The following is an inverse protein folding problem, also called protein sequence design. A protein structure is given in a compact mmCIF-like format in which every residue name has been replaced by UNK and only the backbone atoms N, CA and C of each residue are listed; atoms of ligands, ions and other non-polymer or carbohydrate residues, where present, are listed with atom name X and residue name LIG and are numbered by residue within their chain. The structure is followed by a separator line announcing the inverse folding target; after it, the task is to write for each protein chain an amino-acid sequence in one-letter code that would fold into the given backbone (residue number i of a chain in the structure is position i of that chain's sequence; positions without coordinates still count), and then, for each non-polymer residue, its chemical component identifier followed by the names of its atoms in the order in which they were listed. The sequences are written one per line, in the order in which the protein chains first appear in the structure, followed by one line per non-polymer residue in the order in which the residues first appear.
data_IF_454009018593
#
_entry.id   IF_454009018593
#
_cell.length_a   1.000
_cell.length_b   1.000
_cell.length_c   1.000
_cell.angle_alpha   90.00
_cell.angle_beta   90.00
_cell.angle_gamma   90.00
#
_symmetry.space_group_name_H-M   'P 1'
#
loop_
_entity.id
_entity.type
_entity.pdbx_description
1 polymer ?
#
# COMPACT_ATOMS: atom_id res chain seq x y z
N UNK A 1 3.46 -24.08 3.56
CA UNK A 1 4.00 -26.07 3.96
C UNK A 1 6.00 -25.95 3.50
N UNK A 2 5.95 -26.23 2.34
CA UNK A 2 6.75 -26.59 1.71
C UNK A 2 8.11 -24.86 2.02
N UNK A 3 7.85 -24.15 1.61
CA UNK A 3 8.43 -22.73 1.82
C UNK A 3 9.26 -22.40 3.69
N UNK A 4 7.92 -22.89 4.43
CA UNK A 4 8.29 -23.02 6.05
C UNK A 4 9.35 -24.03 6.12
N UNK A 5 9.06 -24.99 5.84
CA UNK A 5 10.33 -26.23 5.85
C UNK A 5 11.90 -25.94 5.10
N UNK A 6 11.61 -25.36 4.18
CA UNK A 6 13.28 -24.67 3.66
C UNK A 6 13.46 -24.20 4.56
N UNK A 7 13.18 -22.83 5.47
CA UNK A 7 13.82 -22.57 6.78
C UNK A 7 14.77 -23.28 7.29
N UNK A 8 14.20 -24.07 7.51
CA UNK A 8 14.87 -25.53 8.80
C UNK A 8 16.16 -25.61 8.00
N UNK A 9 16.41 -25.60 7.16
CA UNK A 9 17.73 -26.31 6.54
C UNK A 9 18.49 -24.69 5.97
N UNK A 10 18.17 -23.51 6.73
CA UNK A 10 18.88 -22.19 6.52
C UNK A 10 18.48 -21.53 5.20
N UNK A 11 17.75 -21.63 4.54
CA UNK A 11 17.49 -21.09 3.25
C UNK A 11 15.95 -20.18 3.42
N UNK A 12 16.38 -18.95 2.34
CA UNK A 12 15.20 -17.88 2.27
C UNK A 12 14.61 -18.04 1.22
N UNK A 13 13.31 -18.65 1.28
CA UNK A 13 12.41 -19.31 0.34
C UNK A 13 11.49 -17.91 -0.02
N UNK A 14 11.74 -17.29 -1.40
CA UNK A 14 10.70 -16.30 -2.12
C UNK A 14 9.72 -17.15 -2.74
N UNK A 15 8.30 -17.11 -2.19
CA UNK A 15 7.58 -17.41 -3.10
C UNK A 15 6.65 -16.80 -3.95
N UNK A 16 6.20 -17.01 -4.73
CA UNK A 16 5.54 -16.25 -6.20
C UNK A 16 4.29 -16.72 -6.85
N UNK A 17 3.00 -15.90 -6.73
CA UNK A 17 1.70 -16.14 -7.60
C UNK A 17 1.01 -15.05 -7.37
N UNK A 18 -0.25 -15.03 -7.97
CA UNK A 18 -1.36 -13.95 -7.89
C UNK A 18 -1.28 -13.53 -5.84
N UNK A 19 -1.82 -12.38 -5.75
CA UNK A 19 -1.90 -11.88 -4.27
C UNK A 19 -3.06 -12.71 -3.83
N UNK A 20 -4.14 -12.58 -4.44
CA UNK A 20 -5.36 -13.70 -4.22
C UNK A 20 -4.53 -15.07 -3.72
N UNK A 21 -4.12 -16.11 -4.81
CA UNK A 21 -3.49 -16.83 -4.37
C UNK A 21 -2.25 -17.47 -3.40
N UNK A 22 -1.72 -16.75 -3.21
CA UNK A 22 -0.82 -15.82 -2.05
C UNK A 22 -1.12 -15.61 -0.55
N UNK A 23 -2.81 -15.33 -0.31
CA UNK A 23 -2.89 -14.90 0.68
C UNK A 23 -4.19 -15.81 1.35
N UNK A 24 -5.45 -15.91 0.43
CA UNK A 24 -7.10 -15.89 0.79
C UNK A 24 -7.16 -17.61 1.30
N UNK A 25 -6.50 -18.41 0.29
CA UNK A 25 -6.63 -19.47 0.10
C UNK A 25 -5.47 -20.37 0.86
N UNK A 26 -4.33 -19.83 1.42
CA UNK A 26 -3.25 -20.32 1.91
C UNK A 26 -2.80 -19.76 3.30
N UNK A 27 -4.11 -19.02 3.36
CA UNK A 27 -3.85 -17.77 5.07
C UNK A 27 -3.71 -18.50 6.61
N UNK A 28 -3.89 -20.20 7.04
CA UNK A 28 -4.23 -20.88 7.54
C UNK A 28 -2.28 -21.09 8.18
N UNK A 29 -2.33 -21.57 5.83
CA UNK A 29 -0.57 -21.93 6.57
C UNK A 29 0.51 -21.02 6.67
N UNK A 30 0.29 -20.30 6.07
CA UNK A 30 0.88 -18.70 6.24
C UNK A 30 0.79 -18.27 8.05
N UNK A 31 0.10 -18.45 8.38
CA UNK A 31 -0.26 -18.04 10.11
C UNK A 31 0.17 -19.04 11.25
N UNK A 32 0.05 -20.44 10.66
CA UNK A 32 0.93 -21.51 11.62
C UNK A 32 1.89 -21.48 11.10
N UNK A 33 2.54 -21.85 9.83
CA UNK A 33 3.79 -22.24 9.42
C UNK A 33 4.83 -21.27 9.41
N UNK A 34 4.47 -19.66 8.70
CA UNK A 34 5.34 -18.81 8.72
C UNK A 34 5.21 -17.74 9.51
N UNK A 35 4.17 -17.10 10.18
CA UNK A 35 4.31 -16.21 10.63
C UNK A 35 4.10 -16.70 12.71
N UNK A 36 3.15 -17.45 13.00
CA UNK A 36 3.21 -18.17 14.49
C UNK A 36 4.55 -18.59 14.24
N UNK A 37 5.57 -19.44 13.67
CA UNK A 37 6.99 -19.65 13.89
C UNK A 37 7.51 -18.95 13.73
N UNK A 38 7.51 -17.58 13.18
CA UNK A 38 8.81 -16.78 12.73
C UNK A 38 9.65 -17.44 12.20
N UNK A 39 8.72 -17.76 11.00
CA UNK A 39 9.67 -18.32 9.56
C UNK A 39 10.16 -16.84 8.53
N UNK A 40 11.53 -17.17 8.05
CA UNK A 40 11.97 -16.34 7.36
C UNK A 40 11.79 -16.48 6.10
N UNK A 41 10.39 -16.06 5.93
CA UNK A 41 9.55 -16.54 4.37
C UNK A 41 9.45 -14.96 3.22
N UNK A 42 9.59 -14.88 2.16
CA UNK A 42 9.21 -13.81 1.30
C UNK A 42 8.02 -14.17 0.87
N UNK A 43 6.96 -14.09 0.86
CA UNK A 43 5.79 -14.18 -0.08
C UNK A 43 5.77 -12.73 -1.17
N UNK A 44 6.28 -12.96 -2.10
CA UNK A 44 6.26 -12.17 -3.01
C UNK A 44 4.38 -12.41 -4.11
N UNK A 45 4.23 -11.73 -3.79
CA UNK A 45 2.39 -11.38 -4.26
C UNK A 45 2.21 -10.88 -5.46
N UNK A 46 2.16 -11.24 -6.79
CA UNK A 46 1.83 -10.54 -7.98
C UNK A 46 0.32 -10.35 -7.98
N UNK A 47 0.07 -9.06 -8.83
CA UNK A 47 -1.51 -9.32 -9.71
C UNK A 47 -2.66 -8.93 -8.00
N UNK A 48 -1.63 -8.00 -7.50
CA UNK A 48 -2.49 -7.63 -5.89
C UNK A 48 -3.31 -6.64 -6.89
N UNK A 49 -4.75 -6.25 -6.18
CA UNK A 49 -5.65 -4.97 -6.20
C UNK A 49 -6.77 -5.51 -7.11
N UNK A 50 -7.75 -4.46 -7.61
CA UNK A 50 -8.72 -4.46 -9.09
C UNK A 50 -7.82 -4.19 -10.33
N UNK A 51 -6.85 -3.60 -10.78
CA UNK A 51 -5.95 -3.65 -11.64
C UNK A 51 -5.21 -5.31 -11.93
N UNK A 52 -4.91 -6.03 -11.24
CA UNK A 52 -5.49 -7.40 -12.14
C UNK A 52 -6.01 -7.32 -13.52
N UNK A 53 -7.50 -6.56 -13.34
CA UNK A 53 -7.88 -6.38 -14.96
C UNK A 53 -9.01 -7.59 -15.22
N UNK A 54 -8.57 -8.00 -16.35
CA UNK A 54 -9.94 -8.73 -17.30
C UNK A 54 -10.63 -10.27 -16.26
N UNK A 55 -9.54 -10.85 -15.62
CA UNK A 55 -9.88 -12.09 -15.25
C UNK A 55 -10.90 -11.71 -13.72
N UNK A 56 -11.30 -10.56 -13.46
CA UNK A 56 -12.18 -10.27 -12.21
C UNK A 56 -11.80 -10.56 -11.07
N UNK A 57 -13.45 -10.58 -10.74
CA UNK A 57 -13.62 -10.71 -9.17
C UNK A 57 -12.96 -12.20 -8.33
N UNK A 58 -12.74 -13.00 -8.94
CA UNK A 58 -12.63 -14.60 -8.55
C UNK A 58 -10.65 -14.61 -8.98
N UNK A 59 -10.07 -13.50 -9.32
CA UNK A 59 -8.73 -13.30 -9.22
C UNK A 59 -8.39 -12.24 -8.55
N UNK A 60 -9.17 -11.26 -8.37
CA UNK A 60 -8.34 -9.70 -7.93
C UNK A 60 -8.62 -10.40 -6.20
N UNK A 61 -7.89 -9.31 -5.75
CA UNK A 61 -8.19 -9.15 -4.16
C UNK A 61 -7.81 -7.69 -3.96
N UNK A 62 -8.50 -7.29 -2.86
CA UNK A 62 -8.78 -6.29 -2.47
C UNK A 62 -8.47 -5.97 -0.62
N UNK A 63 -8.81 -7.18 -0.58
CA UNK A 63 -8.38 -7.58 1.46
C UNK A 63 -7.23 -7.98 1.82
N UNK A 64 -5.96 -8.59 1.26
CA UNK A 64 -4.72 -8.84 1.11
C UNK A 64 -3.56 -8.23 2.11
N UNK A 65 -4.14 -6.89 2.30
CA UNK A 65 -3.39 -6.08 2.85
C UNK A 65 -3.70 -6.15 4.35
N UNK A 66 -4.95 -5.75 4.67
CA UNK A 66 -5.73 -6.22 5.55
C UNK A 66 -5.62 -7.55 6.09
N UNK A 67 -5.57 -8.50 5.54
CA UNK A 67 -5.16 -10.31 6.33
C UNK A 67 -4.12 -10.32 6.36
N UNK A 68 -2.76 -9.87 5.89
CA UNK A 68 -1.54 -9.89 6.13
C UNK A 68 -1.00 -9.32 7.51
N UNK A 69 -1.56 -7.85 7.26
CA UNK A 69 -1.22 -6.82 8.22
C UNK A 69 -1.76 -7.31 9.94
N UNK A 70 -3.02 -8.22 9.59
CA UNK A 70 -3.52 -8.69 10.86
C UNK A 70 -2.53 -9.92 12.01
N UNK A 71 -1.69 -10.53 11.31
CA UNK A 71 -0.92 -11.45 11.69
C UNK A 71 0.84 -11.19 12.48
N UNK A 72 1.10 -11.23 13.39
CA UNK A 72 2.18 -10.83 14.12
C UNK A 72 3.18 -11.40 13.46
N UNK A 73 4.38 -10.80 14.00
CA UNK A 73 5.60 -10.40 13.37
C UNK A 73 5.14 -10.44 11.61
N UNK A 74 4.15 -10.48 11.02
CA UNK A 74 4.27 -10.45 9.54
C UNK A 74 5.02 -8.78 9.23
N UNK A 75 5.63 -8.89 8.17
CA UNK A 75 5.93 -7.78 7.29
C UNK A 75 5.11 -7.09 6.37
N UNK A 76 4.77 -6.04 5.74
CA UNK A 76 4.17 -6.02 4.82
C UNK A 76 4.39 -4.66 4.13
N UNK A 77 4.57 -5.19 2.89
CA UNK A 77 5.29 -3.80 2.07
C UNK A 77 4.14 -3.93 0.46
N UNK A 78 3.68 -2.85 0.59
CA UNK A 78 3.45 -2.51 -1.35
C UNK A 78 3.97 -1.85 -2.08
N UNK A 79 4.56 -2.03 -2.93
CA UNK A 79 5.53 -0.90 -4.11
C UNK A 79 4.56 -0.11 -5.14
N UNK A 80 5.10 0.70 -5.06
CA UNK A 80 4.35 1.56 -6.63
C UNK A 80 5.03 1.50 -8.12
N UNK A 81 6.39 1.34 -8.37
CA UNK A 81 6.73 1.27 -9.14
C UNK A 81 8.17 -0.04 -9.33
N UNK A 82 8.49 -0.10 -10.54
CA UNK A 82 9.59 -1.03 -11.12
C UNK A 82 10.51 -1.26 -10.46
N UNK A 83 11.47 0.35 -9.98
CA UNK A 83 12.36 0.39 -9.33
C UNK A 83 12.44 0.45 -7.84
N UNK A 84 10.96 0.70 -7.18
CA UNK A 84 10.77 0.37 -6.06
C UNK A 84 11.20 -1.32 -5.39
N UNK A 85 10.06 -1.88 -6.52
CA UNK A 85 9.75 -3.13 -6.50
C UNK A 85 11.02 -3.67 -6.20
N UNK A 86 12.13 -3.53 -7.58
CA UNK A 86 13.76 -3.86 -7.26
C UNK A 86 14.13 -4.17 -6.14
N UNK A 87 13.79 -2.38 -5.29
CA UNK A 87 15.07 -2.34 -4.47
C UNK A 87 14.24 -2.88 -2.90
N UNK A 88 12.83 -3.08 -2.78
CA UNK A 88 12.25 -3.63 -1.91
C UNK A 88 13.03 -5.00 -2.19
N UNK A 89 12.87 -6.17 -3.03
CA UNK A 89 13.46 -7.41 -3.06
C UNK A 89 14.71 -7.60 -2.85
N UNK A 90 15.64 -6.56 -3.03
CA UNK A 90 17.12 -6.81 -2.43
C UNK A 90 17.05 -6.69 -1.12
N UNK A 91 16.59 -5.45 -0.37
CA UNK A 91 16.01 -5.39 0.61
C UNK A 91 15.49 -6.92 1.70
N UNK A 92 14.87 -6.96 1.43
CA UNK A 92 13.79 -8.19 1.90
C UNK A 92 14.77 -9.42 1.87
N UNK A 93 15.93 -9.31 1.09
CA UNK A 93 16.43 -10.58 1.12
C UNK A 93 17.75 -10.71 2.66
N UNK A 94 17.78 -9.52 3.07
CA UNK A 94 18.90 -9.65 4.20
C UNK A 94 18.07 -9.31 5.34
N UNK A 95 16.93 -8.76 4.72
CA UNK A 95 15.67 -8.89 6.54
C UNK A 95 15.25 -10.28 7.14
N UNK A 96 15.47 -10.46 8.27
CA UNK A 96 14.82 -11.40 8.77
C UNK A 96 13.65 -11.58 9.11
N UNK A 97 12.88 -12.44 8.92
CA UNK A 97 11.65 -12.43 9.34
C UNK A 97 10.58 -12.41 8.14
N UNK A 98 9.43 -12.85 8.48
CA UNK A 98 8.10 -13.43 7.32
C UNK A 98 7.98 -11.76 6.43
N UNK A 99 7.85 -11.83 5.18
CA UNK A 99 7.61 -10.52 4.33
C UNK A 99 6.81 -10.56 3.56
N UNK A 100 5.16 -10.04 3.42
CA UNK A 100 4.75 -10.24 2.51
C UNK A 100 4.81 -8.62 1.91
N UNK A 101 5.52 -9.44 0.01
CA UNK A 101 5.60 -8.28 -0.86
C UNK A 101 4.92 -8.17 -1.70
N UNK A 102 4.04 -6.85 -1.64
CA UNK A 102 2.82 -6.85 -2.80
C UNK A 102 3.22 -5.74 -3.94
N UNK A 103 2.63 -6.12 -5.11
CA UNK A 103 2.70 -5.38 -6.33
C UNK A 103 1.69 -5.90 -7.65
N UNK A 104 1.40 -5.02 -8.07
CA UNK A 104 0.26 -5.28 -9.23
C UNK A 104 0.34 -5.72 -10.78
N UNK A 105 0.09 -6.05 -11.43
CA UNK A 105 -0.06 -6.55 -12.70
C UNK A 105 0.72 -5.48 -13.71
N UNK A 106 -0.66 -4.16 -14.21
CA UNK A 106 -0.06 -3.46 -14.51
C UNK A 106 1.51 -2.80 -15.22
N UNK A 107 1.52 -2.23 -15.96
CA UNK A 107 2.94 -1.15 -16.31
C UNK A 107 2.54 -0.01 -16.25
N UNK A 108 3.13 0.65 -14.61
CA UNK A 108 2.94 2.17 -14.47
C UNK A 108 3.83 2.79 -14.53
N UNK A 109 4.23 3.81 -14.56
CA UNK A 109 5.57 4.82 -14.94
C UNK A 109 6.52 4.58 -13.70
N UNK A 110 7.55 4.24 -13.99
CA UNK A 110 8.79 4.42 -13.05
C UNK A 110 9.60 5.64 -12.77
N UNK A 111 9.09 5.88 -11.80
CA UNK A 111 9.38 7.56 -11.01
C UNK A 111 10.40 7.46 -9.62
N UNK A 112 10.58 6.53 -8.94
CA UNK A 112 11.45 6.66 -8.22
C UNK A 112 13.16 6.08 -8.12
N UNK A 113 13.90 6.64 -7.56
CA UNK A 113 15.53 6.52 -7.86
C UNK A 113 15.28 5.16 -8.05
N UNK A 114 15.98 4.54 -8.71
CA UNK A 114 16.85 3.53 -9.14
C UNK A 114 18.05 3.24 -8.17
N UNK A 115 18.81 4.07 -7.18
CA UNK A 115 19.72 3.65 -6.52
C UNK A 115 19.07 3.99 -5.07
N UNK A 116 17.69 4.14 -4.70
CA UNK A 116 17.32 4.76 -3.43
C UNK A 116 17.08 3.04 -2.35
N UNK A 117 18.12 3.55 -1.22
CA UNK A 117 18.52 2.29 -0.49
C UNK A 117 17.17 2.00 0.13
N UNK A 118 16.53 0.85 -0.10
CA UNK A 118 14.73 1.03 0.59
C UNK A 118 15.33 0.10 2.20
N UNK A 119 14.40 1.11 2.50
CA UNK A 119 14.12 1.22 4.85
C UNK A 119 12.78 0.73 4.46
N UNK A 120 12.85 -0.75 5.40
CA UNK A 120 11.39 -1.12 5.91
C UNK A 120 10.87 -0.34 6.90
N UNK A 121 10.04 0.07 6.93
CA UNK A 121 9.00 0.92 7.94
C UNK A 121 9.65 2.44 7.31
N UNK A 122 10.09 3.16 6.86
CA UNK A 122 10.53 4.54 6.89
C UNK A 122 10.04 4.32 4.91
N UNK A 123 8.84 6.02 5.14
CA UNK A 123 7.88 6.34 4.37
C UNK A 123 9.25 7.24 3.44
N UNK A 124 8.59 7.68 2.23
CA UNK A 124 9.21 8.57 1.20
C UNK A 124 8.47 9.67 0.82
N UNK A 125 9.13 11.25 1.09
CA UNK A 125 7.94 12.33 1.43
C UNK A 125 8.78 12.31 -0.67
N UNK A 126 7.51 12.82 -1.33
CA UNK A 126 7.94 12.80 -2.44
C UNK A 126 8.06 13.90 -3.06
N UNK A 127 6.76 14.88 -2.25
CA UNK A 127 7.05 16.56 -2.39
C UNK A 127 6.56 17.29 -1.17
N UNK A 128 7.00 18.50 -0.95
CA UNK A 128 6.34 19.47 0.19
C UNK A 128 5.20 20.13 0.37
N UNK A 129 4.54 20.22 1.32
CA UNK A 129 3.59 20.78 1.16
C UNK A 129 2.63 21.31 2.42
N UNK A 130 1.55 22.13 2.76
CA UNK A 130 1.04 22.64 3.58
C UNK A 130 -0.42 22.83 4.09
N UNK A 131 -0.56 22.92 2.92
CA UNK A 131 -2.54 22.73 3.34
C UNK A 131 -2.90 21.20 3.40
N UNK A 132 -2.58 20.11 2.85
CA UNK A 132 -2.92 18.84 2.91
C UNK A 132 -1.92 17.40 3.40
N UNK A 133 -2.27 16.86 3.43
CA UNK A 133 -1.55 15.70 3.98
C UNK A 133 -2.04 14.44 2.67
N UNK A 134 -1.47 13.81 1.58
CA UNK A 134 -1.67 12.94 1.06
C UNK A 134 -1.21 11.65 1.04
N UNK A 135 -1.28 10.89 1.69
CA UNK A 135 -0.40 9.58 2.14
C UNK A 135 -1.19 8.17 1.12
N UNK A 136 0.06 7.94 -0.07
CA UNK A 136 -0.54 6.93 -0.80
C UNK A 136 0.59 5.75 -0.94
N UNK A 137 -0.02 4.42 -0.91
CA UNK A 137 0.59 3.23 -1.63
C UNK A 137 0.65 2.34 -3.06
N UNK A 138 1.29 1.32 -3.03
CA UNK A 138 1.18 0.92 -4.98
C UNK A 138 1.10 2.07 -6.03
N UNK A 139 0.02 1.80 -6.71
CA UNK A 139 0.04 2.49 -7.81
C UNK A 139 -0.53 3.76 -7.43
N UNK A 140 -1.24 3.71 -5.77
CA UNK A 140 -2.06 5.10 -6.30
C UNK A 140 -0.88 6.46 -6.09
N UNK A 141 0.32 5.77 -5.70
CA UNK A 141 1.23 6.57 -5.37
C UNK A 141 1.18 7.21 -6.70
N UNK A 142 1.57 7.38 -7.93
CA UNK A 142 1.79 7.59 -9.36
C UNK A 142 -0.10 9.08 -9.39
N UNK A 143 -1.02 8.49 -8.96
CA UNK A 143 -2.25 9.20 -8.74
C UNK A 143 -2.01 10.10 -7.90
N UNK A 144 -1.51 10.29 -7.14
CA UNK A 144 -1.32 11.12 -6.00
C UNK A 144 -0.24 12.28 -6.69
N UNK A 145 0.61 12.00 -7.37
CA UNK A 145 1.53 12.77 -7.58
C UNK A 145 0.94 13.83 -8.95
N UNK A 146 0.03 13.08 -9.62
CA UNK A 146 -0.58 13.56 -10.43
C UNK A 146 -1.69 14.47 -10.29
N UNK A 147 -2.35 14.02 -8.81
CA UNK A 147 -3.66 15.01 -8.00
C UNK A 147 -2.23 16.10 -7.70
N UNK A 148 -1.39 15.80 -7.12
CA UNK A 148 -0.26 17.03 -6.56
C UNK A 148 -0.23 18.36 -7.64
N UNK A 149 -0.11 17.82 -9.09
CA UNK A 149 0.15 18.97 -9.92
C UNK A 149 -0.60 19.49 -10.25
N UNK A 150 -1.92 18.98 -10.46
CA UNK A 150 -3.71 20.01 -10.35
C UNK A 150 -3.70 20.57 -9.00
N UNK A 151 -3.43 20.38 -8.33
CA UNK A 151 -3.73 21.22 -7.18
C UNK A 151 -2.84 22.13 -6.78
N UNK A 152 -1.39 22.15 -7.31
CA UNK A 152 -0.73 23.10 -7.05
C UNK A 152 -0.86 24.26 -8.46
N UNK A 153 -1.31 24.30 -9.51
CA UNK A 153 -2.21 24.70 -10.37
C UNK A 153 -3.32 25.91 -9.53
N UNK A 154 -4.14 24.80 -8.65
CA UNK A 154 -5.39 25.75 -8.14
C UNK A 154 -4.52 26.49 -7.12
N UNK A 155 -3.62 26.45 -6.67
CA UNK A 155 -2.67 27.20 -5.10
C UNK A 155 -3.23 26.36 -3.92
N UNK A 156 -3.44 25.21 -4.22
CA UNK A 156 -3.24 23.77 -3.21
C UNK A 156 -2.07 23.13 -3.08
N UNK A 157 -1.07 23.46 -1.52
CA UNK A 157 -0.05 23.07 -1.55
C UNK A 157 -0.17 21.49 -0.48
N UNK A 158 -0.03 20.26 -1.16
CA UNK A 158 0.02 19.33 -0.96
C UNK A 158 1.07 18.50 -0.71
N UNK A 159 1.02 17.69 0.77
CA UNK A 159 2.30 17.24 0.90
C UNK A 159 2.45 15.61 0.66
N UNK A 160 2.77 14.91 -0.66
CA UNK A 160 2.38 13.70 -0.89
C UNK A 160 3.72 13.03 -0.62
N UNK A 161 3.20 11.80 0.52
CA UNK A 161 4.19 10.59 1.03
C UNK A 161 3.50 9.34 0.29
N UNK A 162 4.70 8.56 0.02
CA UNK A 162 4.76 7.18 -0.08
C UNK A 162 5.00 6.16 0.73
N UNK A 163 3.64 5.78 1.06
CA UNK A 163 4.16 4.65 2.59
C UNK A 163 3.91 3.52 2.04
N UNK A 164 5.18 3.03 1.46
CA UNK A 164 5.60 1.35 0.74
C UNK A 164 5.56 0.05 1.89
N UNK A 165 5.92 0.69 3.08
CA UNK A 165 5.54 -0.41 4.41
C UNK A 165 4.54 0.23 5.10
N UNK A 166 3.65 -0.91 5.01
CA UNK A 166 2.24 -0.44 5.47
C UNK A 166 2.25 -1.35 6.98
N UNK A 167 3.34 -2.44 7.02
CA UNK A 167 3.78 -2.77 8.34
C UNK A 167 5.22 -3.16 8.37
N UNK A 168 5.98 -2.53 9.88
CA UNK A 168 5.52 -1.32 10.90
C UNK A 168 5.50 -0.21 9.62
N UNK A 169 4.07 0.62 10.24
CA UNK A 169 3.65 1.74 9.53
C UNK A 169 4.96 3.08 10.43
N UNK A 170 5.22 4.08 9.61
CA UNK A 170 6.00 5.12 9.75
C UNK A 170 5.02 5.99 9.95
N UNK A 171 4.57 5.63 11.16
CA UNK A 171 3.90 6.60 12.26
C UNK A 171 4.65 8.46 12.42
N UNK A 172 5.61 8.04 12.82
CA UNK A 172 6.41 9.59 12.94
C UNK A 172 5.90 10.27 11.71
N UNK A 173 6.50 10.04 10.52
CA UNK A 173 6.91 10.74 9.42
C UNK A 173 5.11 11.71 8.93
N UNK A 174 3.77 10.09 9.32
CA UNK A 174 2.26 10.97 8.92
C UNK A 174 2.32 11.50 10.06
N UNK A 175 2.56 11.39 11.35
CA UNK A 175 1.99 12.70 12.73
C UNK A 175 3.06 14.19 12.54
N UNK A 176 3.97 14.21 12.18
CA UNK A 176 4.54 15.29 11.56
C UNK A 176 4.24 15.97 10.27
N UNK A 177 3.95 15.53 9.02
CA UNK A 177 3.35 15.63 8.41
C UNK A 177 2.27 16.74 8.74
N UNK A 178 0.59 15.78 9.46
CA UNK A 178 -0.56 16.16 9.55
C UNK A 178 -0.51 17.46 10.98
N UNK A 179 0.71 16.95 11.55
CA UNK A 179 0.53 18.39 12.74
C UNK A 179 1.00 19.82 12.07
N UNK A 180 1.29 19.83 10.63
CA UNK A 180 1.94 20.96 9.66
C UNK A 180 -0.02 21.23 8.67
N UNK A 181 0.10 20.07 8.52
CA UNK A 181 -1.39 20.07 7.39
C UNK A 181 -2.69 20.04 7.78
N UNK A 182 -3.18 18.98 8.90
CA UNK A 182 -4.03 19.39 9.67
C UNK A 182 -5.16 18.71 8.96
N UNK A 183 -4.87 17.88 8.09
CA UNK A 183 -6.22 17.09 7.49
C UNK A 183 -5.27 16.24 6.45
N UNK A 184 -5.74 14.96 6.24
CA UNK A 184 -5.35 13.67 5.22
C UNK A 184 -6.14 13.31 4.27
N UNK A 185 -5.67 12.83 3.21
CA UNK A 185 -6.27 11.95 2.29
C UNK A 185 -5.66 10.59 2.47
N UNK A 186 -6.06 9.55 2.30
CA UNK A 186 -5.03 8.17 2.37
C UNK A 186 -5.96 7.43 0.72
N UNK A 187 -4.75 7.25 -0.16
CA UNK A 187 -5.02 6.42 -1.48
C UNK A 187 -4.42 4.75 -1.77
N UNK A 188 -4.97 4.38 -1.72
CA UNK A 188 -4.72 2.68 -1.36
C UNK A 188 -6.13 1.95 -2.70
N UNK A 189 -5.01 0.67 -3.30
CA UNK A 189 -5.71 -0.16 -4.18
C UNK A 189 -6.03 -1.26 -3.54
N UNK A 190 -7.32 -0.98 -2.34
CA UNK A 190 -7.82 -2.07 -1.42
C UNK A 190 -8.76 -1.24 -1.00
N UNK A 191 -9.64 -2.44 0.03
CA UNK A 191 -10.64 -2.19 0.54
C UNK A 191 -10.89 -1.26 1.95
N UNK A 192 -11.02 0.04 1.80
CA UNK A 192 -11.26 0.87 2.95
C UNK A 192 -11.02 0.28 4.22
N UNK A 193 -11.67 -1.27 4.82
CA UNK A 193 -11.46 -1.67 5.48
C UNK A 193 -10.37 -2.65 5.53
N UNK A 194 -9.58 -2.51 6.93
CA UNK A 194 -8.21 -2.94 6.82
C UNK A 194 -6.99 -2.65 6.12
N UNK A 195 -7.03 -1.52 5.16
CA UNK A 195 -6.09 -1.48 5.03
C UNK A 195 -5.06 -0.40 5.53
N UNK A 196 -4.20 0.79 4.55
CA UNK A 196 -3.66 1.66 4.93
C UNK A 196 -4.77 2.93 5.88
N UNK A 197 -5.57 3.32 4.74
CA UNK A 197 -6.10 3.99 5.39
C UNK A 197 -6.89 3.92 6.86
N UNK A 198 -7.33 2.95 7.43
CA UNK A 198 -7.52 2.04 8.72
C UNK A 198 -6.94 2.57 9.29
N UNK A 199 -5.26 1.93 8.72
CA UNK A 199 -4.16 2.11 9.81
C UNK A 199 -3.43 3.22 10.60
N UNK A 200 -3.97 4.29 9.51
CA UNK A 200 -3.74 6.00 9.25
C UNK A 200 -4.59 6.51 10.53
N UNK A 201 -6.14 6.25 10.48
CA UNK A 201 -7.38 6.38 10.94
C UNK A 201 -7.00 5.82 12.93
N UNK A 202 -6.64 4.78 12.79
CA UNK A 202 -5.87 4.46 14.30
C UNK A 202 -5.18 5.30 14.62
N UNK A 203 -3.83 5.42 13.93
CA UNK A 203 -3.25 6.40 14.24
C UNK A 203 -3.20 7.75 14.58
N UNK A 204 -4.64 8.69 14.12
CA UNK A 204 -4.78 9.70 14.27
C UNK A 204 -5.71 10.05 15.33
N UNK A 205 -6.54 8.83 15.61
CA UNK A 205 -7.11 8.59 16.95
C UNK A 205 -7.12 8.43 17.65
N UNK A 206 -5.33 8.31 18.23
CA UNK A 206 -4.48 8.07 19.11
C UNK A 206 -3.56 8.77 19.39
N UNK A 207 -3.24 9.99 18.76
CA UNK A 207 -1.81 10.87 18.79
C UNK A 207 -2.91 12.55 18.36
N UNK A 208 -3.36 12.50 17.78
CA UNK A 208 -3.52 14.05 16.56
C UNK A 208 -4.94 13.42 16.06
N UNK A 209 -6.39 13.72 16.88
CA UNK A 209 -7.89 13.93 16.00
C UNK A 209 -7.29 14.59 14.75
N UNK A 210 -7.46 14.03 13.37
CA UNK A 210 -6.94 14.59 12.44
C UNK A 210 -8.53 14.50 11.11
N UNK A 211 -9.36 14.92 10.34
CA UNK A 211 -9.90 15.04 9.35
C UNK A 211 -9.20 13.88 8.37
N UNK A 212 -9.94 12.76 7.95
CA UNK A 212 -9.45 12.23 6.76
C UNK A 212 -10.55 11.72 6.34
N UNK A 213 -9.98 12.00 4.66
CA UNK A 213 -10.60 11.23 3.56
C UNK A 213 -9.76 9.91 2.54
N UNK A 214 -10.75 9.17 2.12
CA UNK A 214 -9.82 7.78 2.03
C UNK A 214 -10.43 7.48 -0.25
N UNK A 215 -9.42 7.31 -0.43
CA UNK A 215 -9.47 6.79 -1.89
C UNK A 215 -9.30 5.56 -1.72
N UNK A 216 -10.09 4.30 -1.66
CA UNK A 216 -10.26 3.23 -1.97
C UNK A 216 -11.42 2.40 -2.22
N UNK A 217 -11.58 0.87 -2.04
CA UNK A 217 -12.56 0.27 -2.81
C UNK A 217 -13.36 0.15 -1.47
N UNK A 218 -14.99 0.47 -2.47
CA UNK A 218 -16.05 0.95 -0.40
C UNK A 218 -16.74 -0.06 -0.70
N UNK A 219 -16.46 -1.45 0.35
CA UNK A 219 -16.95 -3.13 0.91
C UNK A 219 -17.60 -3.28 -0.49
N UNK A 220 -16.90 -3.60 -1.44
CA UNK A 220 -17.41 -4.20 -2.89
C UNK A 220 -15.98 -5.44 -3.67
N UNK A 221 -16.91 -6.13 -4.53
CA UNK A 221 -15.89 -7.20 -4.95
C UNK A 221 -15.51 -6.03 -6.00
N UNK A 222 -14.38 -6.89 -6.69
CA UNK A 222 -14.08 -6.42 -8.33
C UNK A 222 -15.13 -6.98 -9.29
N UNK A 223 -14.43 -6.50 -10.43
CA UNK A 223 -15.71 -7.06 -11.55
C UNK A 223 -14.47 -7.42 -12.69
N UNK A 224 -14.31 -7.73 -14.16
CA UNK A 224 -14.30 -7.89 -14.91
C UNK A 224 -13.84 -6.60 -15.72
N UNK A 225 -12.85 -5.96 -15.97
CA UNK A 225 -12.37 -4.95 -16.81
C UNK A 225 -11.29 -4.61 -17.35
N UNK A 226 -10.58 -3.55 -17.96
CA UNK A 226 -9.70 -3.08 -18.12
C UNK A 226 -8.92 -2.54 -17.07
N UNK A 227 -7.53 -2.55 -16.64
CA UNK A 227 -7.38 -1.74 -15.54
C UNK A 227 -7.31 -0.31 -14.70
N UNK A 228 -7.83 0.43 -16.77
CA UNK A 228 -7.70 1.72 -16.70
C UNK A 228 -9.37 2.03 -16.54
N UNK A 229 -10.14 1.37 -17.01
CA UNK A 229 -11.81 0.87 -16.68
C UNK A 229 -12.12 1.06 -15.65
N UNK A 230 -11.24 -0.27 -14.81
CA UNK A 230 -11.64 -0.65 -13.06
C UNK A 230 -11.24 0.79 -12.39
N UNK A 231 -10.17 1.25 -12.20
CA UNK A 231 -9.56 2.38 -11.92
C UNK A 231 -10.59 3.53 -11.48
N UNK A 232 -11.01 3.93 -13.22
CA UNK A 232 -11.87 5.08 -13.51
C UNK A 232 -13.31 5.00 -12.27
N UNK A 233 -13.86 3.46 -12.59
CA UNK A 233 -15.30 2.86 -11.99
C UNK A 233 -15.41 3.26 -10.70
N UNK A 234 -13.66 2.62 -9.98
CA UNK A 234 -14.19 2.43 -8.67
C UNK A 234 -13.33 3.88 -7.88
N UNK A 235 -13.13 5.04 -8.85
CA UNK A 235 -12.73 6.24 -8.01
C UNK A 235 -11.32 6.38 -7.47
N UNK A 236 -10.23 5.32 -8.33
CA UNK A 236 -9.00 5.23 -7.57
C UNK A 236 -8.23 6.27 -8.92
N UNK A 237 -8.20 7.14 -8.92
CA UNK A 237 -7.90 8.17 -9.52
C UNK A 237 -7.26 9.66 -8.97
N UNK A 238 -6.76 10.19 -9.77
CA UNK A 238 -6.06 11.73 -9.28
C UNK A 238 -7.34 12.38 -9.37
N UNK A 239 -8.43 12.42 -9.81
CA UNK A 239 -9.74 13.66 -10.30
C UNK A 239 -10.48 13.18 -8.93
N UNK A 240 -10.28 11.84 -8.14
CA UNK A 240 -11.14 12.12 -7.36
C UNK A 240 -9.98 12.31 -5.48
N UNK A 241 -8.88 11.95 -6.04
CA UNK A 241 -8.21 12.51 -5.08
C UNK A 241 -7.83 14.29 -4.70
N UNK A 242 -8.30 14.87 -6.00
CA UNK A 242 -8.52 16.12 -5.78
C UNK A 242 -9.60 16.66 -5.94
N UNK A 243 -11.06 16.16 -5.49
CA UNK A 243 -12.10 15.94 -4.98
C UNK A 243 -12.34 15.86 -3.07
N UNK A 244 -11.59 14.54 -2.42
CA UNK A 244 -11.29 14.44 -1.75
C UNK A 244 -10.09 15.20 -0.62
N UNK A 245 -9.26 15.96 -1.39
CA UNK A 245 -8.44 16.95 -0.96
C UNK A 245 -9.06 18.36 -1.05
N UNK A 246 -10.07 18.82 -1.58
CA UNK A 246 -11.00 19.80 -1.58
C UNK A 246 -11.98 19.80 -0.33
N UNK A 247 -12.86 18.35 0.27
CA UNK A 247 -13.54 17.80 0.55
C UNK A 247 -12.97 18.05 1.25
N UNK A 248 -11.63 17.55 2.41
CA UNK A 248 -10.86 17.39 3.97
C UNK A 248 -10.49 18.93 4.12
N UNK A 249 -10.39 19.71 3.14
CA UNK A 249 -9.72 21.15 3.60
C UNK A 249 -11.12 21.93 3.91
N UNK A 250 -12.08 21.33 3.79
CA UNK A 250 -13.01 22.46 3.85
C UNK A 250 -13.24 21.84 5.69
N UNK A 251 -13.07 20.48 6.02
CA UNK A 251 -13.44 20.20 7.72
C UNK A 251 -12.21 20.49 8.57
N UNK A 252 -10.81 21.50 7.81
CA UNK A 252 -9.37 21.57 8.78
C UNK A 252 -9.76 22.24 10.42
#
# INVERSE_FOLDING_TARGET
GIAAGLTIGGKIPFTGTFANFSTGRVYDQIRQSIAYSGKNVKICASHAGITLGEDGATHQILEDIGMMKMLPGMTVINTCDYNQTKNATIAIADFNGPVYLRFGRPKVPVFTDPNYQFKIGEGIKMTEGNDVTIVATGHLVWEALEAYKSLYEEGISAEVINIHTIKPLDEEMILKSISKTRCIVSAEEHNYLGGLGESISRLLSQNNPTPQEFIATQDTFGESGTPAQLMEKYGLNSENIIKKVKSVIERK
#
